data_IF_860092141616
#
_entry.id   IF_860092141616
#
_cell.length_a   1.000
_cell.length_b   1.000
_cell.length_c   1.000
_cell.angle_alpha   90.00
_cell.angle_beta   90.00
_cell.angle_gamma   90.00
#
_symmetry.space_group_name_H-M   'P 1'
#
loop_
_entity.id
_entity.type
_entity.pdbx_description
1 polymer ?
#
# COMPACT_ATOMS: atom_id res chain seq x y z
N UNK A 1 -21.73 15.61 -43.98
CA UNK A 1 -22.47 15.50 -42.83
C UNK A 1 -22.51 14.16 -41.54
N UNK A 2 -22.79 13.21 -42.38
CA UNK A 2 -23.15 11.97 -41.92
C UNK A 2 -22.13 11.56 -41.38
N UNK A 3 -20.83 11.32 -41.93
CA UNK A 3 -19.67 11.08 -41.18
C UNK A 3 -18.97 12.29 -40.03
N UNK A 4 -19.35 13.61 -39.82
CA UNK A 4 -19.56 13.85 -39.01
C UNK A 4 -20.37 13.68 -37.68
N UNK A 5 -21.61 13.28 -37.97
CA UNK A 5 -22.47 12.65 -37.12
C UNK A 5 -21.66 11.29 -36.63
N UNK A 6 -21.68 10.57 -37.30
CA UNK A 6 -20.83 9.40 -36.95
C UNK A 6 -19.75 9.23 -36.32
N UNK A 7 -18.67 10.20 -36.10
CA UNK A 7 -17.45 10.33 -35.29
C UNK A 7 -17.98 11.14 -33.84
N UNK A 8 -19.36 12.35 -34.15
CA UNK A 8 -19.71 12.58 -32.34
C UNK A 8 -20.05 11.20 -32.06
N UNK A 9 -20.90 10.66 -32.69
CA UNK A 9 -21.47 9.54 -32.07
C UNK A 9 -20.72 8.72 -30.91
N UNK A 10 -19.37 8.07 -31.85
CA UNK A 10 -18.54 7.39 -31.56
C UNK A 10 -17.65 8.04 -30.38
N UNK A 11 -17.74 9.38 -30.44
CA UNK A 11 -17.00 9.79 -29.24
C UNK A 11 -17.99 10.38 -28.20
N UNK A 12 -19.37 9.97 -28.00
CA UNK A 12 -20.11 10.22 -27.14
C UNK A 12 -20.15 8.74 -26.34
N UNK A 13 -20.03 7.81 -27.44
CA UNK A 13 -20.10 6.46 -26.34
C UNK A 13 -19.02 6.10 -26.10
N UNK A 14 -17.79 6.77 -26.54
CA UNK A 14 -16.25 6.64 -25.50
C UNK A 14 -16.41 7.36 -24.22
N UNK A 15 -16.46 8.76 -24.47
CA UNK A 15 -16.84 9.51 -23.17
C UNK A 15 -17.74 8.84 -22.37
N UNK A 16 -18.71 8.08 -22.59
CA UNK A 16 -19.98 7.37 -21.76
C UNK A 16 -19.27 6.16 -21.09
N UNK A 17 -18.74 5.51 -22.04
CA UNK A 17 -18.03 4.01 -21.10
C UNK A 17 -17.05 4.86 -20.31
N UNK A 18 -16.31 5.85 -20.92
CA UNK A 18 -15.22 6.63 -20.00
C UNK A 18 -15.54 7.14 -18.43
N UNK A 19 -16.63 7.88 -18.41
CA UNK A 19 -17.56 7.82 -16.98
C UNK A 19 -18.10 7.04 -16.76
N UNK A 20 -17.94 5.83 -16.90
CA UNK A 20 -18.58 4.49 -16.30
C UNK A 20 -17.08 3.94 -15.70
N UNK A 21 -16.52 3.91 -16.47
CA UNK A 21 -14.74 3.45 -15.89
C UNK A 21 -14.73 4.44 -14.70
N UNK A 22 -14.90 5.63 -14.71
CA UNK A 22 -14.28 6.36 -13.95
C UNK A 22 -14.68 6.25 -12.19
N UNK A 23 -16.01 6.11 -12.34
CA UNK A 23 -16.63 5.45 -11.16
C UNK A 23 -16.80 3.77 -10.60
N UNK A 24 -15.63 3.67 -11.29
CA UNK A 24 -15.65 2.01 -11.26
C UNK A 24 -14.23 1.47 -10.68
N UNK A 25 -13.39 2.99 -10.17
CA UNK A 25 -12.28 2.22 -9.57
C UNK A 25 -12.33 2.51 -8.18
N UNK A 26 -11.83 1.83 -7.30
CA UNK A 26 -11.78 2.03 -5.57
C UNK A 26 -11.11 2.85 -5.20
N UNK A 27 -11.36 3.70 -4.40
CA UNK A 27 -11.26 5.03 -3.71
C UNK A 27 -9.81 4.52 -2.13
N UNK A 28 -9.28 3.72 -2.38
CA UNK A 28 -8.89 3.26 -1.58
C UNK A 28 -7.21 2.79 -1.86
N UNK A 29 -6.41 3.38 -1.08
CA UNK A 29 -4.93 3.82 -0.98
C UNK A 29 -4.82 2.96 -0.43
N UNK A 30 -3.32 1.90 -0.26
CA UNK A 30 -2.70 1.22 0.26
C UNK A 30 -1.29 2.26 0.59
N UNK A 31 -1.21 2.49 2.03
CA UNK A 31 0.22 2.88 2.57
C UNK A 31 0.91 1.82 3.07
N UNK A 32 1.98 2.30 2.88
CA UNK A 32 3.30 0.98 3.63
C UNK A 32 4.33 2.05 4.26
N UNK A 33 4.45 2.06 5.50
CA UNK A 33 5.42 2.29 6.88
C UNK A 33 6.27 1.70 6.61
N UNK A 34 7.84 2.08 6.77
CA UNK A 34 9.17 1.26 7.09
C UNK A 34 9.96 1.84 6.83
N UNK A 35 10.36 3.11 8.13
CA UNK A 35 11.29 3.80 8.77
C UNK A 35 11.69 3.41 9.90
N UNK A 36 12.85 3.82 10.07
CA UNK A 36 13.62 3.76 11.45
C UNK A 36 14.06 5.15 12.23
N UNK A 37 14.38 5.43 13.17
CA UNK A 37 14.75 6.58 14.27
C UNK A 37 16.19 6.85 13.38
N UNK A 38 16.37 7.97 13.56
CA UNK A 38 18.23 8.35 13.41
C UNK A 38 19.35 7.48 13.79
N UNK A 39 19.10 7.41 15.27
CA UNK A 39 19.90 6.41 16.01
C UNK A 39 19.31 4.64 16.17
N UNK A 40 18.55 4.36 14.98
CA UNK A 40 18.02 3.22 14.87
C UNK A 40 17.67 2.39 16.20
N UNK A 41 17.06 2.96 16.98
CA UNK A 41 16.73 2.56 18.20
C UNK A 41 15.27 1.76 18.39
N UNK A 42 15.10 2.57 17.30
CA UNK A 42 13.23 2.72 16.56
C UNK A 42 13.02 2.00 15.40
N UNK A 43 12.51 1.13 14.99
CA UNK A 43 12.15 0.65 13.61
C UNK A 43 10.63 0.96 13.70
N UNK A 44 9.81 1.62 12.82
CA UNK A 44 8.37 1.70 12.39
C UNK A 44 8.05 1.08 11.40
N UNK A 45 7.39 0.09 11.54
CA UNK A 45 6.58 -1.04 10.49
C UNK A 45 5.24 -0.78 10.29
N UNK A 46 4.30 -0.31 9.48
CA UNK A 46 2.75 -0.61 9.68
C UNK A 46 2.41 -0.04 8.54
N UNK A 47 1.39 -0.84 7.87
CA UNK A 47 0.58 -0.41 7.14
C UNK A 47 -1.35 -0.49 6.81
N UNK A 48 -1.33 0.77 6.06
CA UNK A 48 -3.06 0.91 6.52
C UNK A 48 -3.43 1.20 4.74
N UNK A 49 -4.47 1.21 4.82
CA UNK A 49 -5.70 1.10 3.85
C UNK A 49 -6.34 3.01 4.06
N UNK A 50 -6.32 3.60 3.24
CA UNK A 50 -6.94 5.09 3.32
C UNK A 50 -8.07 4.96 2.29
N UNK A 51 -9.11 5.47 2.21
CA UNK A 51 -10.19 6.03 2.01
C UNK A 51 -9.85 7.14 1.12
N UNK A 52 -9.66 7.53 0.14
CA UNK A 52 -9.36 8.98 -0.13
C UNK A 52 -10.72 10.29 -0.23
N UNK A 53 -11.50 9.58 0.14
CA UNK A 53 -12.63 10.39 0.35
C UNK A 53 -13.28 10.81 2.16
N UNK A 54 -12.28 9.97 2.65
CA UNK A 54 -11.64 10.38 4.01
C UNK A 54 -10.50 10.82 4.90
N UNK A 55 -10.23 11.61 4.12
CA UNK A 55 -8.87 12.19 3.87
C UNK A 55 -9.09 13.66 5.04
N UNK A 56 -7.83 13.27 5.90
CA UNK A 56 -8.03 14.64 7.29
C UNK A 56 -8.64 16.54 6.58
N UNK A 57 -7.77 16.49 5.13
CA UNK A 57 -8.17 17.13 4.17
C UNK A 57 -8.65 17.00 3.20
N UNK A 58 -9.63 17.97 3.31
CA UNK A 58 -10.72 17.20 1.89
C UNK A 58 -10.90 17.64 0.80
N UNK A 59 -10.71 17.56 -0.57
CA UNK A 59 -10.99 17.89 -1.70
C UNK A 59 -12.37 19.10 -1.92
N UNK A 60 -13.26 19.09 -1.03
CA UNK A 60 -14.28 19.79 -0.95
C UNK A 60 -14.13 21.23 -0.41
N UNK A 61 -13.19 21.29 0.43
CA UNK A 61 -12.66 22.92 0.21
C UNK A 61 -12.50 23.62 -0.81
N UNK A 62 -12.48 23.16 -2.06
CA UNK A 62 -11.94 23.88 -3.09
C UNK A 62 -12.79 24.26 -4.10
N UNK A 63 -14.31 24.24 -3.56
CA UNK A 63 -15.05 24.52 -4.60
C UNK A 63 -15.33 25.92 -4.98
N UNK A 64 -15.38 26.97 -4.06
CA UNK A 64 -16.44 28.29 -3.99
C UNK A 64 -15.96 29.38 -3.98
N UNK A 65 -14.83 30.07 -4.24
CA UNK A 65 -14.34 31.12 -4.97
C UNK A 65 -12.92 31.22 -5.32
N UNK A 66 -12.36 31.63 -6.63
CA UNK A 66 -11.34 32.48 -6.91
C UNK A 66 -10.18 31.84 -6.78
N UNK A 67 -9.40 31.37 -7.93
CA UNK A 67 -8.11 31.63 -8.69
C UNK A 67 -6.88 30.52 -7.75
N UNK A 68 -6.94 30.30 -6.66
CA UNK A 68 -6.07 29.45 -5.96
C UNK A 68 -6.42 28.09 -6.30
N UNK A 69 -5.67 27.71 -7.28
CA UNK A 69 -5.66 25.99 -7.68
C UNK A 69 -4.52 25.58 -6.66
N UNK A 70 -5.13 25.12 -5.41
CA UNK A 70 -4.41 24.03 -4.34
C UNK A 70 -4.29 22.89 -5.27
N UNK A 71 -2.88 23.07 -5.59
CA UNK A 71 -2.41 21.72 -6.58
C UNK A 71 -2.80 20.40 -5.66
N UNK A 72 -2.93 20.01 -6.27
CA UNK A 72 -3.06 18.14 -5.86
C UNK A 72 -1.99 17.90 -4.83
N UNK A 73 -0.70 18.45 -5.19
CA UNK A 73 0.63 18.44 -4.47
C UNK A 73 0.69 19.06 -2.88
N UNK A 74 0.21 20.32 -2.72
CA UNK A 74 -0.45 20.84 -2.00
C UNK A 74 -1.37 20.22 -0.60
N UNK A 75 -2.64 19.14 -1.16
CA UNK A 75 -3.24 18.51 -0.54
C UNK A 75 -2.65 17.45 0.20
N UNK A 76 -1.73 16.43 -1.16
CA UNK A 76 -1.08 15.38 -0.47
C UNK A 76 -0.01 15.99 1.12
N UNK A 77 0.89 17.12 0.02
CA UNK A 77 1.39 17.69 1.25
C UNK A 77 0.88 17.83 2.92
N UNK A 78 -0.27 17.84 2.69
CA UNK A 78 -1.25 18.28 4.28
C UNK A 78 -1.42 17.20 4.99
N UNK A 79 -2.30 15.83 3.93
CA UNK A 79 -2.50 14.45 4.51
C UNK A 79 -1.59 13.85 4.88
N UNK A 80 -0.56 13.93 4.16
CA UNK A 80 1.23 13.31 4.66
C UNK A 80 1.42 13.54 5.49
N UNK A 81 1.33 14.65 6.18
CA UNK A 81 1.92 15.33 7.10
C UNK A 81 1.08 14.82 8.79
N UNK A 82 -0.07 14.93 8.15
CA UNK A 82 -1.22 14.62 9.04
C UNK A 82 -1.24 13.26 9.85
N UNK A 83 -0.89 12.33 8.37
CA UNK A 83 -1.02 11.20 8.47
C UNK A 83 0.51 10.52 9.45
N UNK A 84 1.53 11.49 8.98
CA UNK A 84 3.07 11.05 9.66
C UNK A 84 3.01 11.33 10.78
N UNK A 85 2.22 12.33 11.31
CA UNK A 85 2.17 13.00 12.84
C UNK A 85 1.25 12.01 13.49
N UNK A 86 0.02 11.68 12.94
CA UNK A 86 -0.99 10.67 13.83
C UNK A 86 -0.18 9.24 14.20
N UNK A 87 0.54 8.32 13.67
CA UNK A 87 1.02 7.05 13.23
C UNK A 87 2.14 7.08 14.23
N UNK A 88 2.96 7.99 14.19
CA UNK A 88 4.07 8.20 14.63
C UNK A 88 3.59 8.53 16.46
N UNK A 89 2.41 9.13 16.69
CA UNK A 89 2.17 9.73 17.72
C UNK A 89 1.73 8.24 18.80
N UNK A 90 0.71 7.62 17.90
CA UNK A 90 0.29 6.22 18.07
C UNK A 90 1.36 5.44 18.50
N UNK A 91 2.07 5.34 17.40
CA UNK A 91 3.77 4.33 17.97
C UNK A 91 4.14 5.12 19.44
N UNK A 92 4.15 6.48 19.77
CA UNK A 92 5.04 6.37 20.86
C UNK A 92 4.51 6.54 21.90
N UNK A 93 2.83 6.13 22.01
CA UNK A 93 1.60 5.66 22.69
C UNK A 93 1.90 4.65 23.17
N UNK A 94 1.99 3.94 22.17
CA UNK A 94 2.32 2.26 22.10
C UNK A 94 3.17 1.92 22.49
N UNK A 95 4.80 3.06 22.36
CA UNK A 95 6.13 2.24 23.16
C UNK A 95 6.14 2.26 24.63
N UNK A 96 5.04 3.62 25.04
CA UNK A 96 5.23 3.84 26.61
C UNK A 96 4.54 2.67 26.91
N UNK A 97 3.65 1.90 26.62
CA UNK A 97 2.51 1.12 27.52
C UNK A 97 3.55 -0.60 28.02
N UNK A 98 4.97 -0.82 26.85
CA UNK A 98 5.25 -1.97 26.65
C UNK A 98 6.66 -1.84 27.93
N UNK A 99 7.37 -0.51 28.11
CA UNK A 99 8.41 -0.30 28.79
C UNK A 99 8.31 -0.10 29.89
N UNK A 100 7.60 -0.72 30.86
CA UNK A 100 7.30 -0.53 32.30
C UNK A 100 8.46 -1.54 33.20
N UNK A 101 9.43 -1.96 32.71
CA UNK A 101 10.64 -2.43 33.55
C UNK A 101 11.90 -1.58 33.28
N UNK A 102 11.58 -0.57 32.60
CA UNK A 102 13.47 0.23 32.55
C UNK A 102 12.72 1.73 32.23
N UNK A 103 13.19 2.58 33.30
CA UNK A 103 12.92 3.57 33.57
C UNK A 103 13.30 4.78 32.11
N UNK A 104 13.12 3.72 31.13
CA UNK A 104 13.42 4.89 30.18
C UNK A 104 12.04 5.88 30.01
N UNK A 105 12.37 6.82 29.99
CA UNK A 105 11.25 7.92 30.14
C UNK A 105 9.64 7.68 28.53
N UNK A 106 9.08 8.46 28.82
CA UNK A 106 8.64 8.69 27.29
C UNK A 106 9.42 8.51 26.18
N UNK A 107 9.32 8.06 25.49
CA UNK A 107 10.08 7.57 24.37
C UNK A 107 9.44 9.13 23.30
N UNK A 108 10.42 9.75 22.81
CA UNK A 108 9.84 11.10 22.05
C UNK A 108 10.05 10.95 20.34
N UNK A 109 9.22 10.20 19.71
CA UNK A 109 9.54 10.25 17.98
C UNK A 109 9.35 11.16 17.16
N UNK A 110 8.46 12.11 17.93
CA UNK A 110 7.95 13.32 17.42
C UNK A 110 9.10 14.11 16.87
N UNK A 111 9.91 14.31 18.01
CA UNK A 111 11.37 15.08 18.03
C UNK A 111 12.29 14.67 16.84
N UNK A 112 12.01 13.37 16.45
CA UNK A 112 12.76 12.78 15.11
C UNK A 112 12.60 13.00 13.89
N UNK A 113 13.44 14.73 13.76
CA UNK A 113 13.45 14.57 12.24
C UNK A 113 13.53 13.92 11.48
N UNK A 114 14.30 12.66 11.41
CA UNK A 114 14.69 12.30 10.04
C UNK A 114 13.65 10.97 10.09
N UNK A 115 13.32 10.71 11.37
CA UNK A 115 11.88 9.48 11.22
C UNK A 115 10.72 9.76 10.20
N UNK A 116 10.10 11.24 11.05
CA UNK A 116 9.29 12.27 10.83
C UNK A 116 9.06 12.42 9.29
N UNK A 117 10.56 12.98 8.85
CA UNK A 117 10.38 13.35 7.16
C UNK A 117 10.31 11.94 6.29
N UNK A 118 11.28 10.68 6.62
CA UNK A 118 11.10 9.30 6.30
C UNK A 118 9.62 8.98 6.08
N UNK A 119 8.72 8.75 6.59
CA UNK A 119 7.55 8.38 7.45
C UNK A 119 6.63 9.25 6.45
N UNK A 120 6.39 10.81 6.50
CA UNK A 120 5.91 11.73 5.51
C UNK A 120 6.48 11.57 4.07
N UNK A 121 7.52 10.96 3.54
CA UNK A 121 7.66 10.96 2.52
C UNK A 121 7.45 9.61 1.86
N UNK A 122 7.42 8.47 2.44
CA UNK A 122 6.83 7.40 1.94
C UNK A 122 5.07 7.30 1.90
N UNK A 123 4.51 8.14 2.78
CA UNK A 123 2.93 8.42 2.72
C UNK A 123 2.46 9.60 1.90
N UNK A 124 3.22 10.70 1.22
CA UNK A 124 3.39 11.44 0.14
C UNK A 124 3.35 10.73 -0.91
N UNK A 125 4.51 10.08 -1.17
CA UNK A 125 5.06 8.92 -2.58
C UNK A 125 3.55 7.97 -2.83
N UNK A 126 2.88 7.43 -1.83
CA UNK A 126 1.95 6.43 -2.06
C UNK A 126 0.52 7.53 -2.49
N UNK A 127 0.31 8.49 -1.83
CA UNK A 127 -0.65 9.39 -1.69
C UNK A 127 -0.49 10.23 -3.00
N UNK A 128 0.50 10.51 -3.26
CA UNK A 128 0.55 11.33 -5.03
C UNK A 128 0.27 10.57 -5.84
N UNK A 129 0.96 8.97 -5.82
CA UNK A 129 0.23 7.55 -6.91
C UNK A 129 -1.74 7.39 -6.72
N UNK A 130 -1.76 7.42 -5.48
CA UNK A 130 -3.57 7.23 -5.54
C UNK A 130 -4.40 8.14 -5.84
N UNK A 131 -4.04 10.15 -5.49
CA UNK A 131 -4.62 11.15 -5.87
C UNK A 131 -4.14 11.71 -6.81
N UNK A 132 -2.97 11.18 -7.32
CA UNK A 132 -2.51 12.25 -8.88
C UNK A 132 -2.61 11.10 -9.89
N UNK A 133 -2.62 9.64 -9.93
CA UNK A 133 -2.57 9.33 -10.88
C UNK A 133 -4.00 9.44 -11.75
N UNK A 134 -4.45 9.97 -12.74
CA UNK A 134 -5.33 9.90 -13.72
C UNK A 134 -5.16 7.97 -13.95
N UNK A 135 -6.72 7.34 -13.07
CA UNK A 135 -6.89 6.01 -13.19
C UNK A 135 -6.99 4.99 -14.02
N UNK A 136 -6.93 5.61 -15.33
CA UNK A 136 -6.66 5.41 -16.75
C UNK A 136 -5.20 4.78 -17.05
N UNK A 137 -4.25 6.14 -16.44
CA UNK A 137 -2.97 5.24 -16.82
C UNK A 137 -2.13 4.12 -16.13
N UNK A 138 -3.28 3.74 -14.44
CA UNK A 138 -2.37 2.69 -13.78
C UNK A 138 -2.62 1.38 -14.84
N UNK A 139 -3.60 1.44 -15.76
CA UNK A 139 -3.98 0.56 -16.81
C UNK A 139 -2.98 0.32 -17.66
N UNK A 140 -2.28 1.29 -18.20
CA UNK A 140 -1.29 1.66 -18.83
C UNK A 140 0.31 1.19 -18.73
N UNK A 141 0.71 1.18 -17.47
CA UNK A 141 2.14 1.21 -16.66
C UNK A 141 2.87 -0.10 -16.55
N UNK A 142 2.40 -1.08 -17.31
CA UNK A 142 3.05 -2.49 -16.79
C UNK A 142 3.98 -2.74 -17.47
N UNK A 143 4.71 -2.11 -18.47
CA UNK A 143 5.96 -2.01 -19.05
C UNK A 143 7.15 -1.21 -18.80
N UNK A 144 7.81 -0.84 -18.22
CA UNK A 144 9.36 0.13 -17.46
C UNK A 144 10.25 -0.60 -16.90
N UNK A 145 10.85 -1.80 -17.95
CA UNK A 145 12.52 -2.48 -17.97
C UNK A 145 13.11 -2.38 -18.69
N UNK A 146 13.69 -1.51 -18.76
CA UNK A 146 15.30 -1.45 -20.07
C UNK A 146 15.34 -2.81 -20.65
N UNK A 147 15.52 -2.71 -22.14
CA UNK A 147 16.76 -2.92 -22.79
C UNK A 147 17.79 -3.65 -22.21
N UNK A 148 18.03 -5.14 -22.23
CA UNK A 148 18.85 -5.89 -22.62
C UNK A 148 18.87 -7.44 -22.64
N UNK A 149 18.32 -7.89 -23.86
CA UNK A 149 18.14 -9.74 -24.99
C UNK A 149 18.10 -10.26 -23.33
N UNK A 150 17.42 -11.50 -23.08
CA UNK A 150 17.33 -12.93 -24.05
C UNK A 150 16.44 -14.10 -23.49
N UNK A 151 15.39 -13.91 -24.23
CA UNK A 151 14.43 -15.29 -24.03
C UNK A 151 13.95 -15.61 -22.98
N UNK A 152 12.62 -16.02 -22.94
CA UNK A 152 11.65 -17.13 -22.16
C UNK A 152 11.28 -16.63 -21.23
N UNK A 153 9.78 -15.62 -21.33
CA UNK A 153 8.38 -15.65 -20.07
C UNK A 153 7.39 -14.35 -20.50
N UNK A 154 7.02 -14.19 -21.79
CA UNK A 154 6.25 -13.19 -21.54
C UNK A 154 5.08 -12.95 -20.55
N UNK A 155 5.14 -12.81 -19.67
CA UNK A 155 3.65 -11.78 -18.74
C UNK A 155 3.27 -11.14 -20.25
N UNK A 156 1.98 -11.22 -20.56
CA UNK A 156 0.88 -10.51 -21.37
C UNK A 156 0.20 -9.44 -20.42
N UNK A 157 0.94 -8.72 -20.72
CA UNK A 157 0.23 -7.12 -20.49
C UNK A 157 -0.98 -7.37 -21.29
N UNK A 158 -2.22 -6.89 -20.90
CA UNK A 158 -3.39 -6.89 -21.57
C UNK A 158 -4.34 -5.61 -21.52
N UNK A 159 -4.12 -4.92 -22.78
CA UNK A 159 -4.43 -3.40 -23.02
C UNK A 159 -6.01 -3.32 -22.06
N UNK A 160 -6.81 -4.11 -21.24
CA UNK A 160 -7.89 -4.09 -20.70
C UNK A 160 -7.76 -3.90 -19.13
N UNK A 161 -6.79 -3.63 -18.77
CA UNK A 161 -7.26 -3.25 -17.16
C UNK A 161 -7.04 -4.63 -16.24
N UNK A 162 -6.52 -5.65 -16.78
CA UNK A 162 -6.60 -6.73 -15.87
C UNK A 162 -5.07 -7.38 -15.20
N UNK A 163 -4.83 -6.90 -14.17
CA UNK A 163 -3.66 -6.87 -13.55
C UNK A 163 -3.65 -8.68 -12.38
N UNK A 164 -2.67 -9.44 -12.93
CA UNK A 164 -2.48 -10.28 -12.51
C UNK A 164 -1.55 -10.55 -10.70
N UNK A 165 -2.55 -10.79 -9.94
CA UNK A 165 -2.41 -10.66 -8.43
C UNK A 165 -2.10 -11.65 -8.20
N UNK A 166 -0.62 -11.65 -7.30
CA UNK A 166 0.28 -12.97 -6.66
C UNK A 166 0.00 -12.40 -4.88
N UNK A 167 -0.39 -12.72 -4.35
CA UNK A 167 -0.54 -13.52 -2.66
C UNK A 167 0.42 -14.27 -2.02
N UNK A 168 1.40 -13.62 -1.45
CA UNK A 168 2.53 -13.98 -0.73
C UNK A 168 2.48 -13.49 0.64
N UNK A 169 1.31 -13.97 1.39
CA UNK A 169 1.28 -13.49 2.93
C UNK A 169 1.61 -14.50 3.62
N UNK A 170 2.44 -14.15 4.71
CA UNK A 170 2.77 -14.69 6.09
C UNK A 170 2.42 -13.86 7.37
N UNK A 171 1.48 -14.79 8.11
CA UNK A 171 1.53 -14.13 9.06
C UNK A 171 1.38 -15.33 10.72
N UNK A 172 2.41 -15.35 11.44
CA UNK A 172 2.75 -15.78 12.46
C UNK A 172 3.32 -17.77 11.46
N UNK A 173 2.54 -18.91 12.01
CA UNK A 173 2.50 -20.00 11.32
C UNK A 173 1.87 -20.38 10.18
N UNK A 174 1.15 -19.08 9.67
CA UNK A 174 0.20 -19.26 8.32
C UNK A 174 0.65 -18.84 7.23
N UNK A 175 1.56 -19.35 6.19
CA UNK A 175 1.34 -19.16 4.86
C UNK A 175 0.45 -19.09 3.94
N UNK A 176 -0.55 -17.94 3.45
CA UNK A 176 -0.78 -17.80 2.05
C UNK A 176 -0.45 -17.64 0.90
N UNK A 177 -0.38 -18.10 -0.24
CA UNK A 177 0.19 -18.20 -1.93
C UNK A 177 -1.34 -18.40 -1.96
N UNK A 178 -1.18 -17.52 -3.28
CA UNK A 178 -2.20 -17.83 -4.25
C UNK A 178 -2.28 -16.92 -5.94
N UNK A 179 -2.48 -17.12 -6.59
CA UNK A 179 -2.46 -16.42 -7.93
C UNK A 179 -3.69 -16.20 -8.72
N UNK A 180 -4.45 -14.97 -8.83
CA UNK A 180 -5.65 -15.17 -10.09
C UNK A 180 -5.61 -13.54 -10.72
N UNK A 181 -6.31 -13.57 -11.63
CA UNK A 181 -6.36 -12.65 -12.76
C UNK A 181 -7.31 -11.89 -12.06
N UNK A 182 -7.39 -9.79 -11.57
CA UNK A 182 -7.98 -9.46 -11.35
C UNK A 182 -8.33 -7.51 -12.50
N UNK A 183 -9.54 -7.69 -12.72
CA UNK A 183 -10.27 -6.53 -13.52
C UNK A 183 -10.20 -5.00 -12.97
N UNK A 184 -9.23 -4.13 -13.02
CA UNK A 184 -9.26 -3.10 -12.21
C UNK A 184 -10.29 -1.78 -12.57
N UNK A 185 -11.12 -2.53 -13.76
CA UNK A 185 -12.13 -1.74 -13.85
C UNK A 185 -13.48 -2.14 -13.15
N UNK A 186 -13.69 -2.88 -12.56
CA UNK A 186 -14.61 -3.69 -11.72
C UNK A 186 -14.31 -3.06 -9.89
N UNK A 187 -13.00 -2.52 -9.78
CA UNK A 187 -12.87 -2.79 -8.22
C UNK A 187 -13.29 -1.51 -7.48
N UNK A 188 -14.62 -1.08 -7.84
CA UNK A 188 -15.39 0.34 -7.33
C UNK A 188 -16.68 -0.39 -7.48
N UNK A 189 -17.04 -1.51 -7.77
CA UNK A 189 -18.47 -2.08 -8.02
C UNK A 189 -18.43 -2.99 -6.67
N UNK A 190 -19.69 -3.30 -6.14
CA UNK A 190 -19.91 -3.97 -4.55
C UNK A 190 -19.78 -5.87 -5.43
N UNK A 191 -19.18 -6.25 -4.43
CA UNK A 191 -18.83 -7.84 -4.71
C UNK A 191 -17.23 -7.84 -5.65
N UNK A 192 -16.93 -6.74 -6.44
CA UNK A 192 -15.76 -6.68 -6.72
C UNK A 192 -14.09 -6.15 -6.56
N UNK A 193 -14.90 -5.32 -5.41
CA UNK A 193 -14.01 -4.34 -4.04
C UNK A 193 -13.08 -5.39 -3.83
N UNK A 194 -11.80 -4.92 -3.91
CA UNK A 194 -10.67 -5.82 -3.14
C UNK A 194 -10.87 -6.05 -1.35
N UNK A 195 -11.86 -5.60 -0.84
CA UNK A 195 -11.88 -5.76 0.41
C UNK A 195 -13.02 -6.73 0.49
N UNK A 196 -13.94 -7.03 0.02
CA UNK A 196 -15.07 -8.52 -0.57
C UNK A 196 -14.18 -9.36 -1.31
N UNK A 197 -13.72 -9.10 -2.01
CA UNK A 197 -12.11 -10.36 -2.52
C UNK A 197 -11.64 -10.89 -1.56
N UNK A 198 -11.04 -10.03 -0.51
CA UNK A 198 -9.83 -10.66 0.32
C UNK A 198 -10.81 -11.17 1.63
N UNK A 199 -11.98 -10.42 1.86
CA UNK A 199 -13.26 -11.05 2.88
C UNK A 199 -13.45 -12.51 2.55
N UNK A 200 -14.07 -12.86 1.37
CA UNK A 200 -14.45 -14.16 0.40
C UNK A 200 -13.75 -15.26 0.52
N UNK A 201 -12.22 -14.50 0.23
CA UNK A 201 -10.84 -15.75 0.44
C UNK A 201 -10.61 -15.70 1.39
N UNK A 202 -10.79 -15.04 2.80
CA UNK A 202 -10.52 -15.41 4.21
C UNK A 202 -10.84 -16.29 4.86
N UNK A 203 -12.39 -16.08 3.95
CA UNK A 203 -14.02 -17.32 4.65
C UNK A 203 -13.74 -18.48 3.73
N UNK A 204 -13.44 -18.63 2.81
CA UNK A 204 -13.48 -19.51 1.55
C UNK A 204 -12.06 -20.64 2.57
N UNK A 205 -10.51 -19.98 2.82
CA UNK A 205 -9.98 -20.97 3.24
C UNK A 205 -10.16 -20.95 5.22
N UNK A 206 -11.00 -20.19 5.53
CA UNK A 206 -11.13 -20.35 7.08
C UNK A 206 -10.01 -19.76 7.72
N UNK A 207 -9.87 -18.84 7.08
CA UNK A 207 -8.68 -18.03 7.86
C UNK A 207 -8.89 -16.86 8.63
N UNK A 208 -7.58 -16.73 9.76
CA UNK A 208 -8.23 -15.77 10.77
C UNK A 208 -8.46 -14.19 9.69
N UNK A 209 -9.16 -13.33 10.88
CA UNK A 209 -9.94 -12.22 10.31
C UNK A 209 -8.64 -11.28 9.96
N UNK A 210 -7.71 -11.17 10.45
CA UNK A 210 -6.77 -10.37 10.28
C UNK A 210 -5.90 -10.50 9.36
N UNK A 211 -6.04 -11.34 7.95
CA UNK A 211 -5.68 -11.74 7.06
C UNK A 211 -6.40 -10.70 6.20
N UNK A 212 -7.65 -10.48 6.11
CA UNK A 212 -8.37 -9.02 5.59
C UNK A 212 -7.61 -8.54 5.21
N UNK A 213 -7.23 -7.51 5.77
CA UNK A 213 -6.22 -6.45 5.37
C UNK A 213 -5.05 -6.39 4.97
N UNK A 214 -4.23 -7.40 5.01
CA UNK A 214 -2.98 -8.34 4.81
C UNK A 214 -3.27 -8.30 2.97
N UNK A 215 -4.44 -9.05 2.56
CA UNK A 215 -4.51 -9.38 1.13
C UNK A 215 -5.47 -8.42 0.73
N UNK A 216 -6.08 -7.35 1.37
CA UNK A 216 -6.55 -6.50 0.64
C UNK A 216 -5.34 -5.25 -0.29
N UNK A 217 -4.33 -5.31 0.43
CA UNK A 217 -3.53 -4.08 0.54
C UNK A 217 -2.48 -4.94 -0.21
N UNK A 218 -1.90 -6.17 -0.26
CA UNK A 218 -1.44 -6.80 -1.54
C UNK A 218 -2.43 -6.70 -2.74
N UNK A 219 -3.57 -6.89 -2.56
CA UNK A 219 -4.43 -6.50 -4.32
C UNK A 219 -4.16 -5.31 -3.96
N UNK A 220 -4.54 -4.27 -3.79
CA UNK A 220 -4.16 -2.75 -4.22
C UNK A 220 -3.19 -2.24 -4.23
N UNK A 221 -1.55 -2.75 -3.39
CA UNK A 221 -0.23 -2.52 -4.44
C UNK A 221 0.19 -2.48 -5.96
N UNK A 222 -0.14 -4.01 -6.10
CA UNK A 222 -0.26 -4.71 -7.25
C UNK A 222 -0.88 -4.00 -8.53
N UNK A 223 -2.33 -3.52 -7.89
CA UNK A 223 -2.99 -2.52 -8.61
C UNK A 223 -2.56 -1.24 -8.62
N UNK A 224 -1.90 -1.11 -8.14
CA UNK A 224 -1.13 0.51 -8.39
C UNK A 224 0.31 0.70 -8.75
N UNK A 225 0.29 -0.59 -9.17
CA UNK A 225 2.03 -1.01 -9.63
C UNK A 225 2.92 -0.27 -8.89
N UNK A 226 2.84 -0.75 -7.26
CA UNK A 226 3.54 -0.04 -5.97
C UNK A 226 4.36 -1.59 -5.95
N UNK A 227 5.48 -1.63 -6.23
CA UNK A 227 6.46 -2.91 -6.09
C UNK A 227 6.10 -3.09 -4.43
N UNK A 228 5.70 -4.44 -4.43
CA UNK A 228 6.08 -4.87 -3.37
C UNK A 228 7.51 -5.59 -3.38
N UNK A 229 8.65 -5.25 -3.19
CA UNK A 229 9.85 -5.38 -2.67
C UNK A 229 9.20 -6.60 -1.35
N UNK A 230 9.04 -7.78 -1.95
CA UNK A 230 9.08 -8.87 -1.07
C UNK A 230 10.20 -9.50 -0.32
N UNK A 231 10.58 -8.75 0.84
CA UNK A 231 11.65 -9.18 1.44
C UNK A 231 12.44 -8.78 1.19
N UNK A 232 13.38 -7.15 1.05
CA UNK A 232 14.72 -7.42 1.70
C UNK A 232 14.43 -8.29 2.99
N UNK A 233 15.32 -9.52 3.26
CA UNK A 233 15.44 -10.84 4.24
C UNK A 233 15.42 -9.90 5.66
N UNK A 234 14.07 -10.01 6.58
CA UNK A 234 14.01 -9.43 7.64
C UNK A 234 14.54 -11.09 7.74
N UNK A 235 15.71 -11.31 8.31
CA UNK A 235 16.17 -12.99 9.08
C UNK A 235 15.09 -13.32 9.46
N UNK A 236 14.40 -14.28 9.31
CA UNK A 236 12.91 -14.79 9.76
C UNK A 236 13.61 -14.88 11.59
N UNK A 237 12.63 -13.90 12.36
CA UNK A 237 13.04 -13.88 13.71
C UNK A 237 12.99 -15.49 14.23
N UNK A 238 14.16 -15.58 14.64
CA UNK A 238 14.65 -16.81 15.01
C UNK A 238 14.20 -17.04 16.36
N UNK A 239 12.90 -17.02 16.47
CA UNK A 239 12.38 -17.43 17.95
C UNK A 239 12.97 -18.70 18.34
N UNK A 240 14.27 -18.44 18.84
CA UNK A 240 14.78 -19.47 20.26
C UNK A 240 13.84 -19.50 21.46
N UNK A 241 13.34 -21.03 21.19
CA UNK A 241 12.58 -21.07 22.65
C UNK A 241 13.50 -21.56 23.86
N UNK A 242 14.07 -19.96 24.36
CA UNK A 242 15.02 -19.91 25.47
C UNK A 242 14.86 -20.86 26.39
N UNK A 243 13.39 -21.58 26.65
CA UNK A 243 13.81 -22.65 27.46
C UNK A 243 14.45 -24.29 26.94
N UNK A 244 14.19 -24.60 25.14
CA UNK A 244 15.01 -25.67 24.85
C UNK A 244 16.52 -25.58 24.24
N UNK A 245 16.54 -24.21 23.82
CA UNK A 245 17.90 -24.05 23.16
C UNK A 245 18.63 -23.45 23.57
N UNK A 246 18.66 -22.88 25.24
CA UNK A 246 19.80 -22.49 25.71
C UNK A 246 20.21 -21.31 25.64
N UNK A 247 21.36 -20.80 26.49
CA UNK A 247 21.34 -19.56 26.82
C UNK A 247 22.06 -18.27 25.60
N UNK A 248 21.76 -17.17 25.62
CA UNK A 248 22.27 -16.74 23.83
C UNK A 248 23.79 -16.42 24.00
N UNK A 249 24.19 -17.13 24.91
CA UNK A 249 25.92 -17.40 24.72
C UNK A 249 26.45 -18.76 23.70
N UNK A 250 25.29 -19.86 24.13
CA UNK A 250 25.25 -20.98 22.98
C UNK A 250 25.14 -20.94 21.85
N UNK A 251 24.45 -20.05 21.68
CA UNK A 251 23.82 -20.11 20.46
C UNK A 251 24.78 -19.26 19.29
N UNK A 252 25.28 -18.09 20.05
CA UNK A 252 26.55 -17.29 19.09
C UNK A 252 27.68 -18.10 19.24
N UNK A 253 27.75 -19.30 20.08
CA UNK A 253 29.37 -20.17 19.70
C UNK A 253 28.63 -21.43 17.96
N UNK A 254 27.17 -21.46 18.17
CA UNK A 254 26.81 -22.55 17.22
C UNK A 254 26.88 -22.06 15.99
N UNK A 255 26.34 -20.70 15.83
CA UNK A 255 26.52 -19.66 14.53
C UNK A 255 28.09 -19.70 13.83
N UNK A 256 29.03 -19.13 14.58
CA UNK A 256 30.23 -18.72 14.39
C UNK A 256 31.21 -19.87 14.12
N UNK A 257 30.54 -21.49 14.09
CA UNK A 257 31.43 -22.85 14.00
C UNK A 257 31.00 -23.21 12.63
N UNK A 258 30.48 -22.43 11.95
CA UNK A 258 29.74 -23.19 10.46
C UNK A 258 30.73 -22.41 9.09
#
# INVERSE_FOLDING_TARGET
RINSIFNSLKFIEAKANQLLIMGSITNLVPIRVDASSSNGTVHLIDSLIIDTTCLPVSHSSLSNNSTADVSILSLVDANASHLAESLIADAEVYGAVKSSKINIGRLDLLSDKQLYQTVEDQIRKQLMIGLGADKTTLISRGDGRNEQTTSSSAVPTSDNGVVRIKLRIRHENIAVEDEFDYDVNTSGIDGFDPFTIATNIVKDLNLPSEFVTSITTSILEQMYGLQVESGRGVPAAFIVDVTKEGSAKDIAKCVLDK
#
